data_IF_545010746016
#
_entry.id   IF_545010746016
#
_cell.length_a   1.000
_cell.length_b   1.000
_cell.length_c   1.000
_cell.angle_alpha   90.00
_cell.angle_beta   90.00
_cell.angle_gamma   90.00
#
_symmetry.space_group_name_H-M   'P 1'
#
loop_
_entity.id
_entity.type
_entity.pdbx_description
1 polymer ?
#
# COMPACT_ATOMS: atom_id res chain seq x y z
N UNK A 1 9.28 4.20 10.13
CA UNK A 1 8.01 4.55 10.51
C UNK A 1 7.68 5.80 10.45
N UNK A 2 6.26 5.72 9.52
CA UNK A 2 6.00 7.42 9.14
C UNK A 2 5.14 7.69 10.88
N UNK A 3 5.27 9.06 10.90
CA UNK A 3 5.14 9.37 12.20
C UNK A 3 3.40 10.06 12.09
N UNK A 4 2.85 9.21 13.32
CA UNK A 4 0.77 9.22 13.02
C UNK A 4 0.51 10.75 13.40
N UNK A 5 0.21 11.74 12.36
CA UNK A 5 -0.11 12.99 12.75
C UNK A 5 -1.51 12.97 13.80
N UNK A 6 -1.44 13.93 14.66
CA UNK A 6 -1.86 14.59 16.37
C UNK A 6 -3.09 14.90 15.96
N UNK A 7 -2.74 16.18 15.13
CA UNK A 7 -3.91 17.05 14.63
C UNK A 7 -4.91 16.52 13.11
N UNK A 8 -6.24 17.34 13.31
CA UNK A 8 -6.78 16.98 12.42
C UNK A 8 -6.76 17.11 11.01
N UNK A 9 -5.66 18.32 11.00
CA UNK A 9 -5.60 18.73 9.46
C UNK A 9 -4.21 17.86 8.93
N UNK A 10 -3.85 17.49 9.90
CA UNK A 10 -2.19 16.53 9.48
C UNK A 10 -2.99 14.87 8.92
N UNK A 11 -4.23 14.56 9.79
CA UNK A 11 -4.49 13.15 9.47
C UNK A 11 -5.53 13.56 7.65
N UNK A 12 -6.33 14.14 7.48
CA UNK A 12 -6.69 14.89 6.26
C UNK A 12 -5.64 14.73 5.38
N UNK A 13 -4.06 15.02 5.93
CA UNK A 13 -3.27 15.54 4.88
C UNK A 13 -2.17 14.21 3.82
N UNK A 14 -2.20 13.19 5.42
CA UNK A 14 -1.75 12.27 5.38
C UNK A 14 -2.76 10.81 4.86
N UNK A 15 -4.67 11.40 4.67
CA UNK A 15 -4.97 10.04 4.20
C UNK A 15 -5.03 10.88 2.72
N UNK A 16 -5.33 12.10 2.16
CA UNK A 16 -4.73 12.39 0.87
C UNK A 16 -3.96 11.93 0.10
N UNK A 17 -2.31 11.88 0.62
CA UNK A 17 -1.24 11.47 0.35
C UNK A 17 -1.73 9.86 -0.05
N UNK A 18 -2.37 9.03 0.99
CA UNK A 18 -2.68 7.67 0.76
C UNK A 18 -3.12 7.46 -0.56
N UNK A 19 -4.58 8.25 -0.91
CA UNK A 19 -5.61 8.26 -1.93
C UNK A 19 -4.85 8.23 -3.24
N UNK A 20 -3.94 9.58 -2.83
CA UNK A 20 -2.90 9.65 -4.59
C UNK A 20 -1.97 9.03 -4.28
N UNK A 21 -1.34 7.81 -3.70
CA UNK A 21 -0.38 6.86 -3.92
C UNK A 21 -0.79 5.72 -3.88
N UNK A 22 -2.71 5.70 -4.08
CA UNK A 22 -3.15 4.30 -4.27
C UNK A 22 -3.36 4.29 -5.83
N UNK A 23 -3.32 5.47 -6.47
CA UNK A 23 -3.65 6.03 -7.54
C UNK A 23 -2.39 5.74 -8.34
N UNK A 24 -1.49 6.34 -8.17
CA UNK A 24 -0.07 6.13 -8.89
C UNK A 24 0.40 4.78 -8.89
N UNK A 25 0.86 4.49 -7.63
CA UNK A 25 0.38 2.77 -7.64
C UNK A 25 -0.37 1.61 -8.52
N UNK A 26 -1.61 2.27 -8.60
CA UNK A 26 -2.30 1.24 -9.64
C UNK A 26 -1.77 1.52 -10.88
N UNK A 27 -1.88 3.07 -11.07
CA UNK A 27 -1.66 3.20 -12.73
C UNK A 27 -0.03 2.56 -13.27
N UNK A 28 0.69 3.21 -12.79
CA UNK A 28 2.31 2.59 -12.52
C UNK A 28 3.19 1.50 -12.27
N UNK A 29 2.41 0.47 -11.30
CA UNK A 29 2.67 -0.37 -10.59
C UNK A 29 3.87 0.19 -9.62
N UNK A 30 4.36 -1.19 -8.37
CA UNK A 30 5.33 -0.55 -7.53
C UNK A 30 6.47 -0.38 -8.16
N UNK A 31 6.72 -0.94 -8.35
CA UNK A 31 8.43 -0.36 -9.34
C UNK A 31 8.65 0.86 -9.94
N UNK A 32 8.11 1.17 -10.53
CA UNK A 32 7.98 2.67 -11.70
C UNK A 32 7.20 4.13 -11.13
N UNK A 33 6.49 4.03 -10.26
CA UNK A 33 5.91 4.58 -9.62
C UNK A 33 6.91 5.76 -9.15
N UNK A 34 6.72 7.08 -8.89
CA UNK A 34 8.27 7.81 -7.85
C UNK A 34 6.77 8.57 -7.17
N UNK A 35 8.00 8.87 -5.78
CA UNK A 35 7.29 9.73 -4.61
C UNK A 35 7.08 11.34 -4.98
N UNK A 36 7.62 12.06 -6.58
CA UNK A 36 7.01 13.19 -7.08
C UNK A 36 5.61 13.22 -7.42
N UNK A 37 5.72 11.67 -8.46
CA UNK A 37 4.02 11.59 -8.79
C UNK A 37 3.07 11.56 -7.91
N UNK A 38 3.33 11.05 -6.86
CA UNK A 38 2.38 11.02 -5.98
C UNK A 38 1.80 12.21 -5.39
N UNK A 39 3.52 13.23 -4.55
CA UNK A 39 3.31 14.60 -4.72
C UNK A 39 2.76 15.21 -5.26
N UNK A 40 2.54 15.55 -6.78
CA UNK A 40 1.93 15.81 -7.67
C UNK A 40 0.28 15.47 -7.37
N UNK A 41 0.20 14.56 -7.08
CA UNK A 41 -1.47 13.81 -7.35
C UNK A 41 -1.96 14.37 -6.18
N UNK A 42 -1.18 14.14 -5.15
CA UNK A 42 -1.93 14.65 -3.86
C UNK A 42 -2.13 16.30 -3.58
N UNK A 43 -1.17 16.93 -4.09
CA UNK A 43 -1.23 18.12 -4.59
C UNK A 43 -0.40 18.73 -3.16
N UNK A 44 0.56 18.60 -3.26
CA UNK A 44 2.14 18.61 -1.77
C UNK A 44 3.18 18.67 -2.57
N UNK A 45 4.21 19.44 -2.02
CA UNK A 45 5.50 19.35 -2.57
C UNK A 45 6.26 18.43 -2.05
N UNK A 46 7.14 17.66 -2.94
CA UNK A 46 7.90 16.91 -2.94
C UNK A 46 8.50 16.31 -1.00
N UNK A 47 8.98 17.89 -0.10
CA UNK A 47 9.42 18.01 0.66
C UNK A 47 8.13 17.75 1.87
N UNK A 48 6.83 18.25 1.07
CA UNK A 48 6.12 18.28 2.11
C UNK A 48 5.21 17.33 2.68
N UNK A 49 5.74 16.06 1.39
CA UNK A 49 5.18 15.03 1.45
C UNK A 49 6.11 13.97 2.22
N UNK A 50 7.38 13.77 2.40
CA UNK A 50 8.18 13.48 2.98
C UNK A 50 8.22 13.68 4.75
N UNK A 51 7.43 14.78 5.12
CA UNK A 51 7.23 14.77 6.50
C UNK A 51 6.06 14.09 7.04
N UNK A 52 5.41 13.36 5.94
CA UNK A 52 5.01 12.35 6.74
C UNK A 52 4.78 10.95 6.46
N UNK A 53 5.98 10.67 4.83
CA UNK A 53 6.48 9.24 4.74
C UNK A 53 7.88 9.86 4.03
N UNK A 54 8.86 8.43 5.19
CA UNK A 54 10.15 8.90 4.87
C UNK A 54 10.73 8.00 3.33
N UNK A 55 10.05 7.28 3.08
CA UNK A 55 10.17 6.80 1.74
C UNK A 55 8.99 6.09 1.29
N UNK A 56 9.35 5.34 -0.27
CA UNK A 56 8.12 4.73 -1.30
C UNK A 56 7.37 3.40 -0.40
N UNK A 57 8.17 2.67 0.25
CA UNK A 57 8.40 1.62 1.41
C UNK A 57 7.04 1.76 1.85
N UNK A 58 7.35 3.02 2.87
CA UNK A 58 6.22 3.62 3.84
C UNK A 58 5.42 3.72 3.63
N UNK A 59 5.05 4.64 2.54
CA UNK A 59 3.65 4.63 2.03
C UNK A 59 2.95 3.71 0.68
N UNK A 60 3.93 2.80 0.61
CA UNK A 60 2.94 1.46 -0.05
C UNK A 60 2.73 0.40 0.83
N UNK A 61 3.62 0.22 1.93
CA UNK A 61 2.60 -0.07 3.15
C UNK A 61 1.94 -0.03 4.10
N UNK A 62 1.97 0.97 3.96
CA UNK A 62 0.23 1.86 4.73
C UNK A 62 -0.74 2.30 3.81
N UNK A 63 -0.63 1.98 2.33
CA UNK A 63 -1.95 1.66 1.30
C UNK A 63 -2.03 0.56 1.33
N UNK A 64 -1.22 -0.53 1.58
CA UNK A 64 -1.48 -1.69 1.82
C UNK A 64 -2.40 -2.59 2.62
N UNK A 65 -2.11 -1.91 4.16
CA UNK A 65 -2.74 -1.90 5.73
C UNK A 65 -4.20 -1.12 5.53
N UNK A 66 -4.39 0.07 4.78
CA UNK A 66 -5.59 0.64 4.66
C UNK A 66 -6.45 0.18 4.39
N UNK A 67 -5.75 -0.58 2.82
CA UNK A 67 -6.98 -1.76 1.79
C UNK A 67 -7.12 -3.17 3.10
N UNK A 68 -6.31 -3.66 3.57
CA UNK A 68 -6.66 -5.26 4.19
C UNK A 68 -7.60 -4.47 5.44
N UNK A 69 -7.63 -3.20 6.09
CA UNK A 69 -8.35 -3.27 7.11
C UNK A 69 -10.32 -2.69 6.63
N UNK A 70 -10.16 -1.99 5.16
CA UNK A 70 -11.40 -1.69 4.43
C UNK A 70 -12.11 -2.86 4.20
N UNK A 71 -11.12 -4.01 3.48
CA UNK A 71 -11.66 -5.40 3.19
C UNK A 71 -11.92 -6.33 4.33
N UNK A 72 -11.61 -5.96 5.52
CA UNK A 72 -11.82 -6.79 6.42
C UNK A 72 -13.38 -6.12 7.32
N UNK A 73 -13.34 -4.97 7.32
CA UNK A 73 -14.47 -3.89 7.50
C UNK A 73 -15.55 -4.75 7.18
N UNK A 74 -15.62 -4.43 5.24
CA UNK A 74 -16.55 -5.11 4.11
C UNK A 74 -16.92 -6.64 4.75
N UNK A 75 -16.08 -7.29 4.84
CA UNK A 75 -16.03 -8.89 5.14
C UNK A 75 -17.03 -9.16 5.97
N UNK A 76 -17.02 -8.24 7.14
CA UNK A 76 -17.73 -8.22 8.66
C UNK A 76 -19.18 -7.76 8.47
N UNK A 77 -19.66 -6.84 7.42
CA UNK A 77 -20.36 -6.39 7.12
C UNK A 77 -21.80 -7.08 6.08
N UNK A 78 -21.22 -8.11 5.76
CA UNK A 78 -21.87 -9.01 4.82
C UNK A 78 -21.44 -10.42 4.59
N UNK A 79 -22.89 -11.62 5.95
CA UNK A 79 -22.49 -12.82 5.67
C UNK A 79 -21.30 -13.37 6.61
N UNK A 80 -21.36 -14.46 7.62
CA UNK A 80 -20.26 -14.80 8.02
C UNK A 80 -19.33 -15.61 6.79
N UNK A 81 -18.00 -15.97 6.75
CA UNK A 81 -17.52 -16.71 5.97
C UNK A 81 -17.61 -18.32 6.11
N UNK A 82 -18.48 -18.87 6.91
CA UNK A 82 -18.61 -20.09 7.92
C UNK A 82 -19.28 -21.01 7.12
N UNK A 83 -19.81 -20.43 5.61
CA UNK A 83 -20.17 -21.59 4.87
C UNK A 83 -19.95 -21.97 3.51
N UNK A 84 -18.39 -21.40 3.17
CA UNK A 84 -17.57 -22.33 1.97
C UNK A 84 -16.61 -23.32 2.26
N UNK A 85 -16.21 -24.27 2.77
CA UNK A 85 -15.06 -25.17 2.87
C UNK A 85 -14.33 -25.01 1.73
N UNK A 86 -14.37 -24.99 0.42
CA UNK A 86 -13.66 -24.88 -0.78
C UNK A 86 -13.31 -23.71 -1.46
N UNK A 87 -13.19 -23.19 -0.50
CA UNK A 87 -12.24 -21.48 -0.76
C UNK A 87 -10.87 -21.10 0.33
N UNK A 88 -9.82 -21.94 -0.48
CA UNK A 88 -8.45 -21.57 0.13
C UNK A 88 -8.18 -20.44 0.76
N UNK A 89 -8.54 -20.12 2.08
CA UNK A 89 -8.24 -18.82 2.36
C UNK A 89 -6.21 -18.37 2.46
N UNK A 90 -5.55 -17.45 2.07
CA UNK A 90 -4.41 -17.06 2.59
C UNK A 90 -3.47 -17.56 1.49
N UNK A 91 -3.39 -18.83 1.03
CA UNK A 91 -2.49 -20.11 0.52
C UNK A 91 -2.12 -19.53 -0.40
N UNK A 92 -3.16 -19.24 -1.70
CA UNK A 92 -2.48 -18.57 -2.93
C UNK A 92 -2.07 -17.10 -2.55
N UNK A 93 -1.64 -15.92 -1.90
CA UNK A 93 -1.23 -15.39 -1.62
C UNK A 93 0.25 -15.89 -1.39
N UNK A 94 0.47 -16.66 -0.69
CA UNK A 94 2.01 -17.14 -0.22
C UNK A 94 2.85 -17.43 -1.66
N UNK A 95 1.94 -17.91 -2.97
CA UNK A 95 2.63 -18.31 -4.16
C UNK A 95 2.76 -16.97 -5.04
N UNK A 96 2.30 -16.16 -4.38
CA UNK A 96 2.24 -14.68 -4.94
C UNK A 96 3.48 -13.90 -4.73
N UNK A 97 3.56 -14.13 -3.44
CA UNK A 97 4.69 -13.54 -2.52
C UNK A 97 6.29 -14.61 -2.70
N UNK A 98 5.50 -15.76 -3.17
CA UNK A 98 7.26 -16.78 -3.16
C UNK A 98 7.67 -16.27 -4.83
N UNK A 99 6.52 -15.94 -5.88
CA UNK A 99 7.02 -15.31 -6.94
C UNK A 99 7.59 -13.71 -7.28
N UNK A 100 7.84 -13.06 -6.05
CA UNK A 100 8.74 -12.20 -6.08
C UNK A 100 10.06 -12.47 -5.51
N UNK A 101 10.16 -12.90 -4.64
CA UNK A 101 11.42 -13.29 -3.91
C UNK A 101 12.29 -14.16 -4.73
N UNK A 102 11.40 -14.61 -5.84
CA UNK A 102 12.53 -15.94 -6.50
C UNK A 102 13.58 -15.29 -8.22
N UNK A 103 13.14 -13.67 -8.07
CA UNK A 103 13.59 -13.18 -9.41
C UNK A 103 14.95 -11.91 -8.70
N UNK A 104 15.01 -11.65 -7.88
CA UNK A 104 16.16 -10.98 -7.14
C UNK A 104 17.30 -12.02 -6.75
N UNK A 105 17.55 -12.96 -6.91
CA UNK A 105 19.01 -13.65 -6.65
C UNK A 105 19.58 -14.70 -7.66
N UNK A 106 19.17 -13.98 -9.29
CA UNK A 106 20.07 -14.40 -10.23
C UNK A 106 20.24 -13.44 -11.40
N UNK A 107 21.01 -12.62 -10.38
CA UNK A 107 22.26 -12.01 -11.70
C UNK A 107 23.04 -11.38 -10.93
N UNK A 108 24.16 -12.18 -10.66
CA UNK A 108 25.74 -11.84 -10.67
C UNK A 108 26.33 -13.59 -10.79
N UNK A 109 26.57 -14.09 -11.64
CA UNK A 109 27.51 -14.92 -12.06
C UNK A 109 28.52 -14.84 -13.23
N UNK A 110 29.11 -13.98 -12.85
CA UNK A 110 30.26 -13.68 -13.45
C UNK A 110 32.08 -14.20 -13.05
#
# INVERSE_FOLDING_TARGET
MATEPTTPKGQRTRQRILDAASKVFTRDGYVDARMSDVAVQAGLSLGGLYRYFANKEDVFGSVIRDLHEELFRRSRSSTPIAENPEAPPYEANLGYLQHYHARSQTSSTS
#
